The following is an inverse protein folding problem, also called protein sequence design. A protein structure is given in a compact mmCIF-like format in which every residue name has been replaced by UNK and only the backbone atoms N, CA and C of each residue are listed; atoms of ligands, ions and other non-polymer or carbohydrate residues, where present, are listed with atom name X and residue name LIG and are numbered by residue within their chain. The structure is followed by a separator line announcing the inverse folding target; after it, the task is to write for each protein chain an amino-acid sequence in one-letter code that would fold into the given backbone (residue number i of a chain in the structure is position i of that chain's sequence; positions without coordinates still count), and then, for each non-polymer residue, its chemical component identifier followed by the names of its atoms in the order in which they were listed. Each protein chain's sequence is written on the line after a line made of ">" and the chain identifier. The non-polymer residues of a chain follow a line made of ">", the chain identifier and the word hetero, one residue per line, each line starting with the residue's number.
data_IF_272343456010
#
_entry.id   IF_272343456010
#
_cell.length_a   1.000
_cell.length_b   1.000
_cell.length_c   1.000
_cell.angle_alpha   90.00
_cell.angle_beta   90.00
_cell.angle_gamma   90.00
#
_symmetry.space_group_name_H-M   'P 1'
#
loop_
_entity.id
_entity.type
_entity.pdbx_description
1 polymer ?
#
# COMPACT_ATOMS: atom_id res chain seq x y z
N UNK A 1 -18.75 7.09 3.13
CA UNK A 1 -19.20 5.69 2.25
C UNK A 1 -17.87 6.34 1.22
N UNK A 2 -17.21 7.33 0.76
CA UNK A 2 -16.08 7.57 -0.41
C UNK A 2 -15.06 6.59 0.52
N UNK A 3 -14.53 6.69 1.46
CA UNK A 3 -13.71 5.97 2.29
C UNK A 3 -13.39 4.31 1.52
N UNK A 4 -14.59 3.89 2.22
CA UNK A 4 -15.25 2.33 1.73
C UNK A 4 -14.59 2.02 0.52
N UNK A 5 -15.70 2.83 -0.85
CA UNK A 5 -15.48 3.13 -2.04
C UNK A 5 -14.58 2.74 -2.75
N UNK A 6 -13.30 3.80 -2.14
CA UNK A 6 -11.86 3.50 -2.48
C UNK A 6 -11.21 2.94 -2.16
N UNK A 7 -11.25 2.35 -1.29
CA UNK A 7 -10.67 1.27 -0.32
C UNK A 7 -11.01 -0.27 -1.22
N UNK A 8 -12.03 0.03 -1.35
CA UNK A 8 -12.52 -1.62 -2.35
C UNK A 8 -11.76 -1.43 -3.98
N UNK A 9 -12.13 -0.31 -4.42
CA UNK A 9 -11.54 -0.24 -5.82
C UNK A 9 -10.04 -0.49 -5.62
N UNK A 10 -9.08 -0.20 -4.47
CA UNK A 10 -8.16 -0.25 -4.84
C UNK A 10 -7.68 -1.83 -4.51
N UNK A 11 -8.82 -2.37 -3.69
CA UNK A 11 -8.50 -3.75 -3.16
C UNK A 11 -8.17 -4.73 -4.14
N UNK A 12 -9.12 -4.15 -5.01
CA UNK A 12 -9.60 -5.17 -6.72
C UNK A 12 -8.46 -4.58 -7.48
N UNK A 13 -7.61 -3.47 -7.48
CA UNK A 13 -7.11 -3.29 -8.51
C UNK A 13 -5.11 -4.37 -7.86
N UNK A 14 -5.15 -3.89 -6.36
CA UNK A 14 -4.34 -4.91 -6.14
C UNK A 14 -4.46 -6.60 -6.08
N UNK A 15 -5.41 -7.11 -6.29
CA UNK A 15 -5.68 -8.37 -6.68
C UNK A 15 -5.76 -8.59 -8.15
N UNK A 16 -6.30 -7.61 -9.17
CA UNK A 16 -5.95 -7.71 -10.11
C UNK A 16 -3.99 -8.23 -10.70
N UNK A 17 -3.71 -6.92 -9.73
CA UNK A 17 -1.86 -7.19 -9.94
C UNK A 17 -1.21 -8.85 -8.92
N UNK A 18 -1.85 -9.64 -8.77
CA UNK A 18 -1.57 -10.69 -8.32
C UNK A 18 -1.43 -10.70 -6.87
N UNK A 19 -1.64 -9.37 -5.94
CA UNK A 19 -1.57 -9.67 -4.64
C UNK A 19 -2.04 -10.63 -4.00
N UNK A 20 -1.72 -11.42 -3.56
CA UNK A 20 -2.25 -12.28 -2.29
C UNK A 20 -1.91 -12.26 -0.67
N UNK A 21 -3.22 -12.78 -0.47
CA UNK A 21 -2.79 -13.01 1.73
C UNK A 21 -1.18 -13.19 2.08
N UNK A 22 -0.31 -12.40 2.10
CA UNK A 22 0.86 -12.50 3.17
C UNK A 22 1.93 -11.82 2.18
N UNK A 23 1.71 -11.18 0.91
CA UNK A 23 2.37 -10.59 0.22
C UNK A 23 2.54 -9.30 0.98
N UNK A 24 3.90 -8.61 0.42
CA UNK A 24 4.47 -7.45 1.10
C UNK A 24 4.06 -6.34 -0.03
N UNK A 25 3.37 -4.82 0.47
CA UNK A 25 3.44 -3.91 -0.26
C UNK A 25 4.09 -2.76 0.26
N UNK A 26 5.03 -2.07 -0.40
CA UNK A 26 5.00 -1.14 0.36
C UNK A 26 4.45 0.19 -0.55
N UNK A 27 4.22 1.36 0.20
CA UNK A 27 3.13 2.53 0.18
C UNK A 27 4.26 3.90 0.51
N UNK A 28 4.34 4.39 -0.73
CA UNK A 28 5.19 5.48 -0.80
C UNK A 28 4.96 6.61 -1.49
N UNK A 29 4.22 7.07 -0.51
CA UNK A 29 3.23 8.33 -1.01
C UNK A 29 3.49 9.42 0.35
N UNK A 30 2.90 10.90 -0.23
CA UNK A 30 2.32 12.25 1.02
C UNK A 30 1.20 11.51 1.62
N UNK A 31 1.04 11.81 2.95
CA UNK A 31 -0.05 11.82 3.85
C UNK A 31 -1.30 12.45 2.86
N UNK A 32 -1.87 11.90 2.67
CA UNK A 32 -3.64 12.20 1.57
C UNK A 32 -4.54 10.81 2.35
N UNK A 33 -5.82 11.49 1.47
CA UNK A 33 -7.08 10.14 2.10
C UNK A 33 -6.55 8.97 0.95
N UNK A 34 -5.95 9.27 -0.03
CA UNK A 34 -5.72 7.89 -0.33
C UNK A 34 -4.57 7.16 -0.20
N UNK A 35 -3.36 7.41 0.53
CA UNK A 35 -2.71 6.70 1.60
C UNK A 35 -3.15 5.89 2.19
N UNK A 36 -4.53 6.47 2.91
CA UNK A 36 -5.04 5.84 3.82
C UNK A 36 -6.37 4.51 3.32
N UNK A 37 -6.60 4.79 2.12
CA UNK A 37 -7.57 4.05 1.06
C UNK A 37 -6.32 2.82 1.27
N UNK A 38 -4.88 3.00 0.37
CA UNK A 38 -3.72 1.96 0.07
C UNK A 38 -3.62 1.40 1.30
N UNK A 39 -3.38 1.64 2.52
CA UNK A 39 -3.26 1.02 3.70
C UNK A 39 -4.82 0.06 3.90
N UNK A 40 -5.65 0.51 4.01
CA UNK A 40 -6.96 -0.69 4.17
C UNK A 40 -6.90 -1.22 3.29
N UNK A 41 -6.79 -1.36 1.91
CA UNK A 41 -7.05 -1.94 0.71
C UNK A 41 -5.85 -3.23 0.94
N UNK A 42 -4.60 -3.55 1.25
CA UNK A 42 -3.77 -3.95 1.33
C UNK A 42 -4.37 -4.89 2.96
N UNK A 43 -4.85 -4.15 4.00
CA UNK A 43 -5.00 -4.69 5.13
C UNK A 43 -6.53 -5.76 4.98
N UNK A 44 -7.22 -5.05 3.49
CA UNK A 44 -8.73 -6.36 3.96
C UNK A 44 -7.98 -7.24 2.53
N UNK A 45 -7.13 -7.18 2.23
CA UNK A 45 -6.94 -8.45 1.18
C UNK A 45 -5.81 -9.44 1.77
N UNK A 46 -5.53 -8.96 3.02
CA UNK A 46 -4.75 -9.72 3.90
C UNK A 46 -3.42 -9.72 3.81
N UNK A 47 -2.58 -8.38 2.64
CA UNK A 47 -1.74 -8.13 2.53
C UNK A 47 -1.00 -7.50 3.61
N UNK A 48 0.79 -7.50 3.44
CA UNK A 48 1.05 -6.65 4.53
C UNK A 48 1.94 -5.02 4.18
N UNK A 49 1.27 -4.13 4.91
CA UNK A 49 1.82 -2.90 3.92
C UNK A 49 2.99 -2.34 4.84
N UNK A 50 3.77 -1.59 3.97
CA UNK A 50 5.01 -1.12 4.76
C UNK A 50 4.90 0.37 4.09
N UNK A 51 4.80 1.43 4.98
CA UNK A 51 4.56 3.07 4.89
C UNK A 51 5.79 3.12 4.39
N UNK A 52 6.29 3.58 3.62
CA UNK A 52 7.73 4.78 3.75
C UNK A 52 7.62 6.07 3.57
N UNK A 53 8.03 6.96 4.14
CA UNK A 53 8.10 8.27 4.62
C UNK A 53 8.71 8.93 2.86
N UNK A 54 7.37 9.62 2.07
CA UNK A 54 8.04 10.21 1.07
C UNK A 54 9.23 11.43 1.05
N UNK A 55 9.57 11.96 2.09
CA UNK A 55 10.77 12.53 2.36
C UNK A 55 12.39 11.66 2.06
N UNK A 56 11.92 10.25 2.37
CA UNK A 56 13.57 9.85 2.22
C UNK A 56 14.16 9.45 1.19
N UNK A 57 15.71 9.50 0.88
CA UNK A 57 16.71 9.28 -0.29
C UNK A 57 15.92 8.48 -0.88
N UNK A 58 16.15 7.69 -2.33
CA UNK A 58 15.98 6.63 -3.47
C UNK A 58 16.99 5.79 -2.44
N UNK A 59 17.98 5.72 -2.39
CA UNK A 59 18.94 4.85 -1.53
C UNK A 59 17.99 4.60 -0.22
N UNK A 60 17.35 4.96 0.66
CA UNK A 60 16.63 4.60 1.71
C UNK A 60 15.49 4.28 1.19
N UNK A 61 14.55 4.39 0.12
CA UNK A 61 13.46 3.73 -0.09
C UNK A 61 14.09 2.59 -0.56
N UNK A 62 14.49 2.00 -1.21
CA UNK A 62 15.61 1.09 -2.15
C UNK A 62 15.27 0.00 -1.20
N UNK A 63 16.12 0.37 -0.04
CA UNK A 63 16.13 -0.34 0.76
C UNK A 63 15.61 -1.26 2.20
N UNK A 64 14.65 -0.43 1.92
CA UNK A 64 13.26 -0.91 2.62
C UNK A 64 12.26 -1.64 1.58
N UNK A 65 12.27 -1.28 0.10
CA UNK A 65 11.34 -2.12 -0.69
C UNK A 65 12.65 -3.32 -0.88
N UNK A 66 13.39 -3.55 -0.89
CA UNK A 66 14.28 -5.22 -0.73
C UNK A 66 14.17 -5.81 0.49
N UNK A 67 13.82 -5.17 1.68
CA UNK A 67 13.47 -5.87 2.84
C UNK A 67 12.21 -6.43 3.23
N UNK A 68 11.35 -5.88 2.43
CA UNK A 68 9.91 -5.87 2.77
C UNK A 68 9.85 -7.06 1.59
#
# INVERSE_FOLDING_TARGET
>A
RELLDLTCRLANTLKKYGIEKGDKVAIYMSVSPLSVAAMLACARIGAVHTVVFAGFSAEALAGRIVDC
#
